data_IF_852423714850
#
_entry.id   IF_852423714850
#
_cell.length_a   1.000
_cell.length_b   1.000
_cell.length_c   1.000
_cell.angle_alpha   90.00
_cell.angle_beta   90.00
_cell.angle_gamma   90.00
#
_symmetry.space_group_name_H-M   'P 1'
#
loop_
_entity.id
_entity.type
_entity.pdbx_description
1 polymer ?
#
# COMPACT_ATOMS: atom_id res chain seq x y z
N UNK A 1 -4.07 -13.94 37.03
CA UNK A 1 -3.11 -13.07 37.17
C UNK A 1 -4.28 -11.44 36.55
N UNK A 2 -3.89 -10.35 37.66
CA UNK A 2 -4.58 -9.35 37.65
C UNK A 2 -4.50 -8.72 36.29
N UNK A 3 -5.53 -8.07 35.36
CA UNK A 3 -5.75 -7.35 34.42
C UNK A 3 -4.83 -5.68 35.30
N UNK A 4 -4.09 -5.25 34.70
CA UNK A 4 -3.15 -4.27 35.12
C UNK A 4 -4.08 -2.92 34.46
N UNK A 5 -5.07 -2.80 34.66
CA UNK A 5 -5.74 -1.21 34.00
C UNK A 5 -4.56 -0.36 33.95
N UNK A 6 -4.90 0.71 32.58
CA UNK A 6 -3.90 1.81 32.32
C UNK A 6 -4.03 2.85 33.87
N UNK A 7 -4.79 2.60 34.79
CA UNK A 7 -4.74 3.35 35.63
C UNK A 7 -4.12 2.92 36.95
N UNK A 8 -3.51 2.27 37.23
CA UNK A 8 -2.83 1.22 37.83
C UNK A 8 -1.39 1.82 38.00
N UNK A 9 -1.00 1.50 36.50
CA UNK A 9 0.64 2.49 36.31
C UNK A 9 1.09 3.40 36.73
N UNK A 10 -0.04 4.17 36.76
CA UNK A 10 0.43 5.66 37.20
C UNK A 10 0.02 6.08 38.50
N UNK A 11 -0.42 5.84 39.62
CA UNK A 11 -0.72 5.95 40.63
C UNK A 11 0.33 6.08 41.84
N UNK A 12 1.39 6.14 41.18
CA UNK A 12 2.73 6.41 42.68
C UNK A 12 2.59 7.67 43.46
N UNK A 13 1.72 7.76 44.30
CA UNK A 13 1.94 8.57 45.66
C UNK A 13 2.48 10.02 45.27
N UNK A 14 1.80 11.42 45.41
CA UNK A 14 2.17 12.32 45.22
C UNK A 14 2.89 12.78 46.92
N UNK A 15 4.51 13.27 45.96
CA UNK A 15 5.71 13.87 46.71
C UNK A 15 5.94 14.80 45.91
N UNK A 16 5.91 16.42 46.86
CA UNK A 16 5.91 17.06 45.71
C UNK A 16 7.09 17.63 44.97
N UNK A 17 6.82 18.00 43.89
CA UNK A 17 7.65 17.38 42.88
C UNK A 17 9.46 18.59 42.68
N UNK A 18 10.17 16.84 43.02
CA UNK A 18 11.72 17.81 42.68
C UNK A 18 11.80 17.54 41.04
N UNK A 19 12.30 18.37 40.77
CA UNK A 19 12.65 18.66 38.98
C UNK A 19 13.31 17.81 39.25
N UNK A 20 13.14 16.47 38.58
CA UNK A 20 13.74 15.36 37.82
C UNK A 20 13.83 15.74 36.54
N UNK A 21 15.02 15.92 36.07
CA UNK A 21 15.24 16.64 34.66
C UNK A 21 15.29 15.73 33.47
N UNK A 22 15.27 14.32 33.60
CA UNK A 22 14.69 13.31 33.53
C UNK A 22 13.51 13.06 32.98
N UNK A 23 12.48 13.24 33.81
CA UNK A 23 11.06 13.26 33.99
C UNK A 23 10.54 12.91 32.57
N UNK A 24 10.68 13.90 31.99
CA UNK A 24 9.71 13.52 30.24
C UNK A 24 10.23 12.50 29.64
N UNK A 25 11.69 12.23 29.52
CA UNK A 25 12.17 10.57 29.06
C UNK A 25 11.77 9.70 29.67
N UNK A 26 11.45 9.30 30.68
CA UNK A 26 11.28 8.52 31.32
C UNK A 26 9.95 8.57 31.17
N UNK A 27 8.74 9.17 30.94
CA UNK A 27 7.62 9.07 30.48
C UNK A 27 7.18 8.63 29.19
N UNK A 28 8.08 9.28 28.06
CA UNK A 28 7.58 8.64 26.72
C UNK A 28 8.71 7.53 26.57
N UNK A 29 9.51 6.99 27.52
CA UNK A 29 10.10 5.46 27.77
C UNK A 29 8.78 4.42 28.12
N UNK A 30 8.35 4.83 29.02
CA UNK A 30 6.60 4.00 29.50
C UNK A 30 6.06 3.64 28.94
N UNK A 31 5.59 5.10 28.39
CA UNK A 31 4.55 5.15 26.91
C UNK A 31 4.80 4.26 26.02
N UNK A 32 6.20 4.51 25.24
CA UNK A 32 6.58 3.12 24.19
C UNK A 32 6.10 1.88 24.59
N UNK A 33 7.00 1.76 26.05
CA UNK A 33 7.13 0.17 26.55
C UNK A 33 5.84 0.05 26.51
N UNK A 34 4.59 0.92 27.32
CA UNK A 34 2.96 -0.06 27.38
C UNK A 34 2.71 0.23 26.08
N UNK A 35 2.53 0.96 24.81
CA UNK A 35 2.52 0.21 24.06
C UNK A 35 2.99 -0.51 22.50
N UNK A 36 4.37 -0.84 23.48
CA UNK A 36 4.82 -2.19 22.89
C UNK A 36 4.12 -3.33 23.42
N UNK A 37 3.58 -3.26 24.10
CA UNK A 37 2.79 -4.40 25.27
C UNK A 37 1.59 -4.66 24.45
N UNK A 38 0.42 -3.42 25.09
CA UNK A 38 -0.70 -3.38 24.59
C UNK A 38 -0.99 -3.31 23.10
N UNK A 39 -0.30 -2.74 22.59
CA UNK A 39 -0.82 -1.92 21.25
C UNK A 39 0.22 -1.74 20.19
N UNK A 40 0.67 -2.93 19.52
CA UNK A 40 1.75 -3.23 18.76
C UNK A 40 1.77 -2.81 17.50
N UNK A 41 0.58 -2.52 17.09
CA UNK A 41 0.21 -1.84 15.89
C UNK A 41 0.83 -0.24 16.00
N UNK A 42 0.70 0.73 16.77
CA UNK A 42 0.48 1.72 16.68
C UNK A 42 2.48 2.07 17.64
N UNK A 43 2.67 1.09 18.32
CA UNK A 43 4.25 1.19 18.68
C UNK A 43 5.06 0.97 17.68
N UNK A 44 4.80 -0.06 16.51
CA UNK A 44 5.63 -0.26 15.50
C UNK A 44 5.95 1.14 14.95
N UNK A 45 4.36 1.87 14.14
CA UNK A 45 4.26 2.98 13.94
C UNK A 45 5.32 4.49 14.70
N UNK A 46 5.34 4.03 15.76
CA UNK A 46 5.97 5.68 16.30
C UNK A 46 7.46 4.84 16.55
N UNK A 47 7.74 3.51 16.55
CA UNK A 47 9.41 3.65 15.99
C UNK A 47 9.83 3.90 14.96
N UNK A 48 9.07 3.54 13.81
CA UNK A 48 9.47 4.33 12.75
C UNK A 48 9.63 5.82 12.20
N UNK A 49 9.17 7.03 13.33
CA UNK A 49 9.64 7.81 13.86
C UNK A 49 10.32 9.15 14.82
N UNK A 50 11.08 9.38 14.22
CA UNK A 50 12.04 9.96 15.19
C UNK A 50 11.56 10.83 16.19
N UNK A 51 10.82 10.55 17.47
CA UNK A 51 10.84 11.41 18.97
C UNK A 51 11.54 12.21 19.28
N UNK A 52 11.88 13.68 18.91
CA UNK A 52 13.17 14.36 19.94
C UNK A 52 12.33 15.52 20.53
N UNK A 53 13.00 16.32 21.40
CA UNK A 53 12.65 16.85 22.55
C UNK A 53 13.82 18.10 22.37
N UNK A 54 13.08 19.23 22.15
CA UNK A 54 13.31 20.66 21.89
C UNK A 54 13.15 21.59 23.07
N UNK A 55 14.76 22.20 23.03
CA UNK A 55 13.83 23.20 24.05
C UNK A 55 13.68 24.64 23.75
N UNK A 56 12.50 25.04 24.99
CA UNK A 56 11.30 26.21 24.58
C UNK A 56 11.96 27.33 24.03
N UNK A 57 13.06 27.56 24.09
CA UNK A 57 14.19 28.72 23.60
C UNK A 57 14.22 28.44 21.86
N UNK A 58 13.93 27.17 21.60
CA UNK A 58 14.18 26.34 20.06
C UNK A 58 13.25 25.92 19.63
N UNK A 59 12.27 26.34 20.14
CA UNK A 59 10.59 25.65 19.79
C UNK A 59 10.17 26.70 19.24
N UNK A 60 8.96 26.61 18.25
CA UNK A 60 8.67 27.79 17.61
C UNK A 60 7.06 28.19 18.59
N UNK A 61 7.12 27.51 19.98
CA UNK A 61 6.30 27.83 21.12
C UNK A 61 5.09 27.39 20.34
N UNK A 62 5.37 25.58 19.69
CA UNK A 62 4.10 24.61 19.41
C UNK A 62 4.56 23.63 20.31
N UNK A 63 3.28 23.28 21.19
CA UNK A 63 3.61 22.05 22.23
C UNK A 63 3.85 21.04 21.71
N UNK A 64 3.77 20.43 20.72
CA UNK A 64 3.74 19.11 19.77
C UNK A 64 3.99 19.23 18.28
N UNK A 65 4.67 18.97 17.51
CA UNK A 65 4.43 19.23 16.09
C UNK A 65 5.53 18.69 15.24
N UNK A 66 5.73 18.21 13.70
CA UNK A 66 6.12 17.87 12.72
C UNK A 66 6.33 18.56 11.61
N UNK A 67 7.80 19.40 11.65
CA UNK A 67 8.60 20.05 10.77
C UNK A 67 8.05 18.77 9.53
N UNK A 68 8.65 17.89 9.73
CA UNK A 68 9.03 16.87 8.38
C UNK A 68 7.92 15.55 8.19
N UNK A 69 8.13 14.87 7.77
CA UNK A 69 7.32 13.74 7.77
C UNK A 69 7.99 12.67 8.36
N UNK A 70 9.22 12.55 8.60
CA UNK A 70 10.06 12.13 9.55
C UNK A 70 9.99 12.34 10.64
N UNK A 71 9.95 13.28 11.59
CA UNK A 71 10.59 13.27 12.86
C UNK A 71 9.01 14.32 13.70
N UNK A 72 8.88 14.02 14.83
CA UNK A 72 7.86 14.84 15.94
C UNK A 72 8.48 15.14 16.64
N UNK A 73 8.59 16.65 16.89
CA UNK A 73 9.21 17.37 18.03
C UNK A 73 8.45 17.72 19.31
N UNK A 74 8.74 17.51 20.21
CA UNK A 74 8.30 17.78 21.83
C UNK A 74 8.76 19.05 22.30
N UNK A 75 7.81 19.76 22.72
CA UNK A 75 8.26 21.34 23.66
C UNK A 75 8.98 20.48 24.68
N UNK A 76 9.62 20.88 25.54
CA UNK A 76 10.42 20.31 26.68
C UNK A 76 9.32 21.36 27.77
N UNK A 77 9.34 22.79 27.40
CA UNK A 77 8.54 23.26 27.99
C UNK A 77 6.91 22.74 28.85
N UNK A 78 6.38 22.66 27.86
CA UNK A 78 4.85 22.06 27.68
C UNK A 78 5.19 20.25 28.22
N UNK A 79 5.99 19.78 27.64
CA UNK A 79 6.27 18.19 27.88
C UNK A 79 6.14 18.16 29.59
N UNK A 80 7.10 18.88 30.08
CA UNK A 80 7.62 18.56 31.80
C UNK A 80 6.26 19.05 32.27
N UNK A 81 5.53 20.24 31.67
CA UNK A 81 4.40 20.69 32.19
C UNK A 81 3.38 19.80 32.63
N UNK A 82 3.14 19.25 31.35
CA UNK A 82 1.88 17.66 31.45
C UNK A 82 2.39 17.19 32.35
N UNK A 83 3.37 16.12 32.23
CA UNK A 83 3.52 15.07 33.20
C UNK A 83 4.04 15.48 34.39
N UNK A 84 4.33 16.90 35.10
CA UNK A 84 4.47 17.25 36.22
C UNK A 84 2.82 17.26 36.82
N UNK A 85 2.20 18.24 36.37
CA UNK A 85 0.68 18.17 36.47
C UNK A 85 -0.43 16.62 36.18
N UNK A 86 0.43 15.63 36.04
CA UNK A 86 -0.58 14.61 35.89
C UNK A 86 -1.39 14.52 34.01
N UNK A 87 -0.80 14.95 33.06
CA UNK A 87 -1.71 15.66 32.30
C UNK A 87 -1.09 15.14 30.94
N UNK A 88 -0.50 13.62 31.05
CA UNK A 88 0.48 12.79 29.98
C UNK A 88 -0.51 12.91 29.04
N UNK A 89 -1.58 12.23 29.03
CA UNK A 89 -2.84 12.26 27.74
C UNK A 89 -2.83 13.53 27.20
N UNK A 90 -2.41 14.60 27.09
CA UNK A 90 -2.38 16.08 26.41
C UNK A 90 -1.52 15.51 25.43
N UNK A 91 -0.29 15.27 25.94
CA UNK A 91 1.52 14.67 25.01
C UNK A 91 0.58 13.34 24.18
N UNK A 92 0.14 12.25 24.69
CA UNK A 92 -0.26 11.36 24.04
C UNK A 92 -0.84 12.04 22.82
N UNK A 93 -2.17 12.86 23.18
CA UNK A 93 -3.00 13.32 22.33
C UNK A 93 -2.12 14.28 21.15
N UNK A 94 -1.44 14.92 21.03
CA UNK A 94 -0.77 15.49 19.93
C UNK A 94 0.27 14.43 19.64
N UNK A 95 0.96 13.31 20.27
CA UNK A 95 2.12 12.79 19.38
C UNK A 95 1.13 12.03 18.27
N UNK A 96 -0.04 11.33 18.97
CA UNK A 96 -0.88 10.76 17.86
C UNK A 96 -1.24 11.30 16.49
N UNK A 97 -1.56 12.92 17.29
CA UNK A 97 -2.32 14.03 15.71
C UNK A 97 -1.70 14.01 14.73
N UNK A 98 -0.31 14.38 15.31
CA UNK A 98 0.97 14.24 14.54
C UNK A 98 1.29 13.09 13.79
N UNK A 99 1.94 11.94 14.28
CA UNK A 99 1.29 10.52 13.85
C UNK A 99 0.68 10.33 12.32
N UNK A 100 -0.61 10.71 13.20
CA UNK A 100 -1.53 10.98 11.39
C UNK A 100 -1.33 11.53 10.65
N UNK A 101 -1.16 12.73 10.60
CA UNK A 101 -0.88 13.46 9.65
C UNK A 101 -0.17 13.15 8.81
N UNK A 102 1.46 12.64 9.18
CA UNK A 102 2.29 11.58 8.90
C UNK A 102 1.75 10.26 8.12
N UNK A 103 1.38 9.90 8.73
CA UNK A 103 0.54 8.45 8.01
C UNK A 103 -0.36 8.65 7.22
N UNK A 104 -1.31 9.61 7.17
CA UNK A 104 -2.31 10.60 5.94
C UNK A 104 -1.92 10.95 5.10
N UNK A 105 -0.33 11.04 5.04
CA UNK A 105 -0.03 11.93 4.12
C UNK A 105 -0.24 13.26 3.75
N UNK A 106 -0.77 13.72 4.88
CA UNK A 106 -1.69 15.30 4.92
C UNK A 106 -0.77 16.54 4.45
N UNK A 107 0.83 16.35 4.92
CA UNK A 107 1.78 17.38 4.22
C UNK A 107 2.01 17.47 2.51
N UNK A 108 2.29 15.87 2.09
CA UNK A 108 2.00 15.60 0.84
C UNK A 108 1.36 15.69 0.13
N UNK A 109 -0.07 15.61 0.13
CA UNK A 109 -1.51 15.93 -0.34
C UNK A 109 -1.44 17.25 -0.68
N UNK A 110 -1.09 17.92 0.05
CA UNK A 110 -1.84 19.60 -0.01
C UNK A 110 -1.54 20.11 -1.72
N UNK A 111 -0.65 19.77 -2.39
CA UNK A 111 -0.68 20.52 -3.44
C UNK A 111 -1.02 21.87 -3.60
N UNK A 112 -1.33 22.89 -4.55
CA UNK A 112 -1.75 24.07 -5.03
C UNK A 112 -3.09 24.43 -4.36
N UNK A 113 -3.62 23.77 -2.48
CA UNK A 113 -4.77 24.25 -2.21
C UNK A 113 -4.15 24.88 -1.39
N UNK A 114 -5.64 25.93 -1.36
CA UNK A 114 -5.27 26.78 0.37
C UNK A 114 -4.72 26.18 1.36
N UNK A 115 -3.82 27.02 2.59
CA UNK A 115 -3.26 25.98 3.40
C UNK A 115 -4.19 26.18 4.49
N UNK A 116 -4.49 27.15 4.57
CA UNK A 116 -5.39 27.44 6.17
C UNK A 116 -6.56 26.52 5.64
N UNK A 117 -7.34 26.23 4.84
CA UNK A 117 -8.75 25.07 4.85
C UNK A 117 -8.29 23.93 4.43
N UNK A 118 -7.13 23.26 4.19
CA UNK A 118 -6.62 22.36 3.77
C UNK A 118 -5.91 21.85 5.30
N UNK A 119 -5.55 22.50 6.35
CA UNK A 119 -5.13 21.79 7.72
C UNK A 119 -6.18 22.14 8.59
N UNK A 120 -7.29 22.68 8.38
CA UNK A 120 -9.03 22.80 9.04
C UNK A 120 -8.85 21.03 8.48
N UNK A 121 -9.16 20.71 7.63
CA UNK A 121 -9.90 20.09 7.13
C UNK A 121 -8.42 18.64 7.63
N UNK A 122 -7.50 18.27 7.22
CA UNK A 122 -6.44 17.70 7.87
C UNK A 122 -7.20 17.38 9.41
N UNK A 123 -6.82 18.46 9.91
CA UNK A 123 -7.25 18.33 11.31
C UNK A 123 -8.74 17.49 11.71
N UNK A 124 -9.62 17.63 11.07
CA UNK A 124 -10.90 17.14 11.33
C UNK A 124 -10.89 16.12 10.74
N UNK A 125 -9.94 15.23 9.97
CA UNK A 125 -9.79 14.12 9.79
C UNK A 125 -9.58 13.22 10.79
N UNK A 126 -7.79 13.74 10.77
CA UNK A 126 -7.45 13.49 12.43
C UNK A 126 -7.99 13.07 13.55
N UNK A 127 -8.61 14.27 13.93
CA UNK A 127 -9.50 14.08 14.77
C UNK A 127 -10.71 13.42 15.11
N UNK A 128 -11.43 12.59 14.27
CA UNK A 128 -12.51 11.62 13.23
C UNK A 128 -11.49 10.22 13.84
N UNK A 129 -10.67 9.88 13.04
CA UNK A 129 -9.98 9.11 13.06
C UNK A 129 -9.63 8.51 14.54
N UNK A 130 -8.90 9.44 15.57
CA UNK A 130 -8.41 9.45 16.86
C UNK A 130 -9.97 8.68 17.53
N UNK A 131 -10.92 9.60 17.47
CA UNK A 131 -12.39 9.37 18.29
C UNK A 131 -13.10 7.86 17.89
N UNK A 132 -12.95 7.55 16.40
CA UNK A 132 -13.72 6.38 16.13
C UNK A 132 -12.66 5.23 16.64
N UNK A 133 -11.05 5.27 16.74
CA UNK A 133 -10.75 4.13 17.13
C UNK A 133 -10.85 3.99 18.00
N UNK A 134 -10.91 2.64 19.16
CA UNK A 134 -11.57 2.20 20.06
C UNK A 134 -9.67 2.44 21.09
N UNK A 135 -8.93 2.16 20.60
CA UNK A 135 -7.76 2.48 21.22
C UNK A 135 -7.02 3.86 21.64
N UNK A 136 -6.76 4.78 20.81
CA UNK A 136 -6.78 6.50 20.71
C UNK A 136 -7.58 6.68 21.16
N UNK A 137 -9.14 6.57 21.13
CA UNK A 137 -9.79 7.43 21.62
C UNK A 137 -10.30 6.93 23.25
N UNK A 138 -9.76 6.07 23.57
CA UNK A 138 -9.22 6.08 25.07
C UNK A 138 -7.90 6.65 26.11
N UNK A 139 -6.98 6.02 24.62
CA UNK A 139 -5.58 6.82 25.23
C UNK A 139 -5.62 8.51 25.19
N UNK A 140 -5.84 8.83 24.19
CA UNK A 140 -6.08 10.26 24.00
C UNK A 140 -7.00 11.22 24.84
N UNK A 141 -7.87 10.65 25.16
CA UNK A 141 -8.93 11.41 25.78
C UNK A 141 -7.99 12.29 26.86
N UNK A 142 -8.45 13.84 26.48
CA UNK A 142 -7.48 14.50 27.36
C UNK A 142 -8.45 16.08 26.71
N UNK A 143 -7.97 17.16 27.66
CA UNK A 143 -8.66 17.97 27.51
C UNK A 143 -8.34 18.50 26.36
N UNK A 144 -7.10 18.49 25.89
CA UNK A 144 -6.61 19.18 24.39
C UNK A 144 -7.66 18.49 23.45
N UNK A 145 -7.53 17.50 23.28
CA UNK A 145 -8.74 16.38 22.30
C UNK A 145 -10.25 17.45 22.72
N UNK A 146 -10.93 17.28 23.70
CA UNK A 146 -11.98 18.58 23.62
C UNK A 146 -11.52 20.34 23.38
N UNK A 147 -11.27 20.43 23.69
CA UNK A 147 -10.70 22.04 22.98
C UNK A 147 -10.88 22.00 21.29
N UNK A 148 -9.85 20.93 21.01
CA UNK A 148 -9.78 20.74 19.24
C UNK A 148 -11.28 20.07 18.60
N UNK A 149 -11.96 19.93 19.86
CA UNK A 149 -12.96 19.07 19.20
C UNK A 149 -14.26 20.02 19.02
N UNK A 150 -14.51 21.04 19.97
CA UNK A 150 -15.06 22.30 20.42
C UNK A 150 -14.87 23.69 19.10
N UNK A 151 -13.71 23.49 19.25
CA UNK A 151 -12.83 24.59 17.84
C UNK A 151 -13.76 24.13 16.49
N UNK A 152 -13.65 22.72 15.79
CA UNK A 152 -13.63 21.84 14.91
C UNK A 152 -15.42 21.84 14.69
N UNK A 153 -15.91 22.03 15.74
CA UNK A 153 -17.81 21.10 15.31
C UNK A 153 -17.96 22.06 14.78
N UNK A 154 -17.80 23.16 14.33
CA UNK A 154 -18.37 24.26 13.34
C UNK A 154 -18.52 23.64 12.52
N UNK A 155 -17.52 23.31 11.49
CA UNK A 155 -17.36 22.37 10.37
C UNK A 155 -17.58 20.66 10.44
N UNK A 156 -17.70 20.01 11.64
CA UNK A 156 -18.30 18.76 11.82
C UNK A 156 -19.73 18.88 11.59
N UNK A 157 -20.57 19.57 12.06
CA UNK A 157 -21.93 19.21 11.79
C UNK A 157 -22.88 18.71 10.89
N UNK A 158 -21.91 19.22 9.88
CA UNK A 158 -22.41 19.38 8.04
C UNK A 158 -22.08 18.13 7.87
N UNK A 159 -20.71 17.17 8.31
CA UNK A 159 -19.90 16.59 7.44
C UNK A 159 -21.15 14.89 7.80
N UNK A 160 -21.93 15.18 8.91
CA UNK A 160 -22.85 13.97 9.02
C UNK A 160 -23.41 12.56 8.49
N UNK A 161 -23.01 12.57 7.23
CA UNK A 161 -23.81 11.71 6.03
C UNK A 161 -22.67 10.90 5.76
N UNK A 162 -21.52 11.37 5.83
CA UNK A 162 -20.41 10.43 5.29
C UNK A 162 -19.29 9.97 5.93
N UNK A 163 -19.65 8.32 6.82
CA UNK A 163 -19.57 7.58 7.41
C UNK A 163 -17.62 6.76 6.80
N UNK A 164 -17.04 7.87 5.92
CA UNK A 164 -15.90 7.87 5.88
C UNK A 164 -15.23 9.45 4.64
N UNK A 165 -14.71 9.97 6.15
CA UNK A 165 -14.02 11.16 5.69
C UNK A 165 -12.87 11.29 4.78
N UNK A 166 -12.92 11.27 3.73
CA UNK A 166 -11.80 11.84 2.48
C UNK A 166 -11.54 13.06 3.07
N UNK A 167 -9.95 13.59 3.51
CA UNK A 167 -9.83 14.54 3.64
C UNK A 167 -10.39 15.88 2.45
N UNK A 168 -10.13 15.37 0.80
CA UNK A 168 -10.20 16.17 -0.12
C UNK A 168 -12.24 16.07 -0.20
N UNK A 169 -12.85 15.57 0.54
CA UNK A 169 -13.84 15.79 0.20
C UNK A 169 -14.58 17.07 1.69
N UNK A 170 -13.80 16.83 2.63
CA UNK A 170 -13.90 17.68 3.77
C UNK A 170 -13.48 19.40 3.31
N UNK A 171 -12.29 19.44 2.41
CA UNK A 171 -11.90 20.91 1.95
C UNK A 171 -12.89 21.27 0.75
N UNK A 172 -13.85 19.83 0.52
CA UNK A 172 -14.24 21.43 -0.43
C UNK A 172 -15.55 21.84 0.34
N UNK A 173 -15.93 20.83 1.26
CA UNK A 173 -16.83 21.70 2.49
C UNK A 173 -16.65 22.54 2.80
N UNK A 174 -14.93 22.61 3.81
CA UNK A 174 -14.92 24.02 4.45
C UNK A 174 -14.15 25.03 3.24
N UNK A 175 -14.15 25.23 2.29
CA UNK A 175 -13.64 26.28 1.19
C UNK A 175 -15.11 26.83 0.57
N UNK A 176 -16.06 25.72 0.69
CA UNK A 176 -17.56 26.37 0.68
C UNK A 176 -17.94 27.39 1.56
N UNK A 177 -17.81 27.10 3.28
CA UNK A 177 -18.54 27.58 3.64
C UNK A 177 -17.67 29.09 3.94
N UNK A 178 -16.16 29.16 3.65
CA UNK A 178 -15.00 30.18 3.84
C UNK A 178 -16.00 31.01 2.28
N UNK A 179 -16.09 30.89 1.45
CA UNK A 179 -16.39 31.71 0.09
C UNK A 179 -17.90 32.03 0.55
N UNK A 180 -19.08 31.39 1.53
CA UNK A 180 -20.25 32.21 2.03
C UNK A 180 -20.38 32.83 3.13
N UNK A 181 -19.11 33.00 3.71
CA UNK A 181 -18.93 33.92 4.98
C UNK A 181 -18.55 35.12 4.02
N UNK A 182 -17.44 35.17 3.03
CA UNK A 182 -16.90 36.38 2.54
C UNK A 182 -18.03 36.61 1.52
N UNK A 183 -19.11 36.09 1.22
CA UNK A 183 -20.45 36.61 0.19
C UNK A 183 -21.71 37.32 1.36
N UNK A 184 -21.31 36.81 2.37
CA UNK A 184 -22.08 37.70 3.68
C UNK A 184 -21.78 38.43 4.35
N UNK A 185 -20.08 38.83 4.26
CA UNK A 185 -19.99 40.01 5.44
C UNK A 185 -19.01 41.44 4.44
N UNK A 186 -19.49 42.07 4.06
CA UNK A 186 -18.91 43.37 3.44
C UNK A 186 -17.76 44.31 4.32
N UNK A 187 -17.26 43.30 5.91
CA UNK A 187 -16.76 44.61 6.79
C UNK A 187 -15.50 44.07 6.48
N UNK A 188 -14.46 44.66 6.22
CA UNK A 188 -12.96 44.43 6.23
C UNK A 188 -12.54 44.30 7.83
N UNK A 189 -12.75 42.96 8.37
CA UNK A 189 -11.73 43.11 10.02
C UNK A 189 -11.30 42.21 9.48
N UNK A 190 -9.53 42.25 9.24
CA UNK A 190 -8.61 41.13 9.06
C UNK A 190 -8.16 41.05 10.47
N UNK A 191 -9.13 39.88 11.04
CA UNK A 191 -9.16 38.87 11.98
C UNK A 191 -7.89 38.59 11.86
N UNK A 192 -6.55 38.33 12.86
CA UNK A 192 -5.11 37.46 13.31
C UNK A 192 -6.31 36.89 14.09
N UNK A 193 -6.53 35.50 13.93
CA UNK A 193 -6.98 34.43 14.57
C UNK A 193 -6.03 33.68 14.84
N UNK A 194 -5.42 32.90 15.87
CA UNK A 194 -4.34 32.08 16.13
C UNK A 194 -5.15 30.69 15.19
N UNK A 195 -5.46 30.18 14.14
CA UNK A 195 -6.79 29.81 13.48
C UNK A 195 -5.76 27.80 13.54
N UNK A 196 -4.93 27.85 13.41
CA UNK A 196 -4.03 26.18 13.58
C UNK A 196 -3.14 25.91 15.19
N UNK A 197 -3.67 24.43 15.54
CA UNK A 197 -3.28 23.76 16.44
C UNK A 197 -1.47 23.21 15.90
N UNK A 198 -1.61 23.53 14.54
CA UNK A 198 -0.17 23.09 14.16
C UNK A 198 0.56 24.52 13.66
N UNK A 199 2.19 23.83 13.49
CA UNK A 199 2.52 25.25 12.08
C UNK A 199 2.00 25.04 10.75
N UNK A 200 2.42 26.24 10.45
CA UNK A 200 1.75 26.21 8.92
C UNK A 200 3.06 25.46 8.37
N UNK A 201 2.58 24.18 7.23
CA UNK A 201 3.67 23.27 6.76
C UNK A 201 4.02 24.36 5.69
N UNK A 202 5.92 23.91 5.76
CA UNK A 202 6.58 24.45 4.45
C UNK A 202 5.90 24.24 3.24
N UNK A 203 6.22 25.23 2.21
CA UNK A 203 6.33 24.77 0.83
C UNK A 203 7.00 24.05 0.03
N UNK A 204 7.29 22.94 -0.08
CA UNK A 204 8.05 22.08 -0.81
C UNK A 204 8.72 20.80 -0.57
N UNK A 205 8.24 19.58 -0.67
CA UNK A 205 9.19 18.24 -1.41
C UNK A 205 9.33 18.60 -2.14
N UNK A 206 10.72 17.88 -2.11
CA UNK A 206 11.23 17.44 -3.67
C UNK A 206 10.49 16.03 -4.35
N UNK A 207 10.45 15.76 -5.57
CA UNK A 207 9.45 15.02 -6.03
C UNK A 207 10.14 13.66 -6.05
N UNK A 208 11.61 12.85 -5.11
CA UNK A 208 12.38 12.10 -5.07
C UNK A 208 12.10 11.61 -3.65
N UNK A 209 12.45 12.60 -2.39
CA UNK A 209 12.14 12.50 -1.26
C UNK A 209 10.71 12.22 -0.78
N UNK A 210 9.90 12.88 -1.73
CA UNK A 210 8.17 12.24 -1.34
C UNK A 210 8.45 10.73 -1.85
N UNK A 211 8.99 10.10 -2.94
CA UNK A 211 9.16 8.74 -3.72
C UNK A 211 9.39 7.63 -2.40
N UNK A 212 11.20 8.57 -1.71
CA UNK A 212 11.92 7.78 -0.66
C UNK A 212 10.42 7.64 0.67
N UNK A 213 10.06 8.99 0.50
CA UNK A 213 8.75 8.62 2.27
C UNK A 213 7.84 7.53 1.46
N UNK A 214 7.19 7.35 0.65
CA UNK A 214 6.13 6.99 0.34
C UNK A 214 6.59 5.16 0.37
N UNK A 215 8.17 4.63 0.10
CA UNK A 215 8.31 3.90 0.11
C UNK A 215 8.46 2.90 1.34
N UNK A 216 8.98 4.28 2.39
CA UNK A 216 9.59 3.82 3.62
C UNK A 216 8.18 3.89 4.54
N UNK A 217 7.30 4.56 4.31
CA UNK A 217 5.93 4.26 4.51
C UNK A 217 5.01 3.06 4.51
N UNK A 218 5.11 2.67 3.15
CA UNK A 218 4.60 1.31 3.29
C UNK A 218 5.57 0.13 3.81
N UNK A 219 6.99 0.45 3.96
CA UNK A 219 7.51 -0.60 4.79
C UNK A 219 7.23 -0.78 6.25
N UNK A 220 6.63 0.78 7.30
CA UNK A 220 6.24 0.89 7.80
C UNK A 220 5.13 0.05 8.06
N UNK A 221 3.95 0.22 7.35
CA UNK A 221 2.96 0.38 7.80
C UNK A 221 2.56 -1.71 7.41
N UNK A 222 3.33 -2.29 6.37
CA UNK A 222 3.57 -3.28 6.45
C UNK A 222 4.28 -4.36 7.77
N UNK A 223 4.90 -3.86 8.30
CA UNK A 223 5.78 -4.54 9.81
C UNK A 223 4.44 -4.19 10.46
N UNK A 224 4.52 -2.71 10.73
CA UNK A 224 3.30 -2.72 11.84
C UNK A 224 1.53 -3.47 11.53
N UNK A 225 1.45 -3.74 10.61
CA UNK A 225 -0.16 -4.83 9.66
C UNK A 225 0.06 -6.53 10.10
N UNK A 226 1.60 -6.57 10.02
CA UNK A 226 2.48 -7.60 10.70
C UNK A 226 2.37 -8.17 12.28
N UNK A 227 2.93 -7.04 12.69
CA UNK A 227 2.87 -7.24 14.40
C UNK A 227 1.53 -6.91 15.06
N UNK A 228 0.53 -6.34 14.36
CA UNK A 228 -1.24 -6.45 14.80
C UNK A 228 -1.60 -8.05 14.37
N UNK A 229 -2.05 -8.76 15.30
CA UNK A 229 -2.71 -9.83 14.89
C UNK A 229 -3.70 -9.29 13.60
N UNK A 230 -3.73 -9.99 12.33
CA UNK A 230 -3.97 -9.40 11.49
C UNK A 230 -6.07 -9.21 11.11
N UNK A 231 -6.39 -9.84 12.30
CA UNK A 231 -8.10 -9.69 12.88
C UNK A 231 -8.14 -8.24 13.60
N UNK A 232 -7.67 -8.24 13.99
CA UNK A 232 -8.01 -7.10 15.05
C UNK A 232 -8.37 -5.74 15.46
N UNK A 233 -7.43 -5.67 14.47
CA UNK A 233 -7.42 -3.73 14.16
C UNK A 233 -8.22 -3.59 12.90
N UNK A 234 -7.96 -4.28 11.80
CA UNK A 234 -8.92 -4.11 10.83
C UNK A 234 -10.15 -3.58 10.34
N UNK A 235 -11.23 -4.32 10.87
CA UNK A 235 -12.61 -3.48 11.45
C UNK A 235 -12.96 -1.98 11.91
N UNK A 236 -11.97 -1.96 12.23
CA UNK A 236 -11.81 -0.96 13.18
C UNK A 236 -10.76 0.84 12.53
N UNK A 237 -10.24 0.46 11.86
CA UNK A 237 -10.43 1.60 10.79
C UNK A 237 -11.41 1.92 9.85
N UNK A 238 -11.27 3.36 9.52
CA UNK A 238 -12.08 4.21 8.88
C UNK A 238 -11.73 4.85 7.41
N UNK A 239 -12.26 5.35 6.81
CA UNK A 239 -12.10 6.41 6.01
C UNK A 239 -10.74 6.52 5.06
N UNK A 240 -9.59 7.64 5.25
CA UNK A 240 -8.48 7.16 4.35
C UNK A 240 -7.42 6.29 4.92
N UNK A 241 -7.83 6.27 6.58
CA UNK A 241 -6.52 4.82 6.89
C UNK A 241 -6.57 3.34 6.11
N UNK A 242 -8.30 3.28 6.47
CA UNK A 242 -8.66 2.07 6.04
C UNK A 242 -8.08 1.67 4.11
N UNK A 243 -7.98 2.59 3.28
CA UNK A 243 -7.68 2.48 2.19
C UNK A 243 -6.37 2.79 2.07
N UNK A 244 -5.45 3.48 2.64
CA UNK A 244 -3.90 3.45 2.86
C UNK A 244 -3.02 2.07 3.27
N UNK A 245 -4.09 1.80 4.28
CA UNK A 245 -4.03 -0.06 4.94
C UNK A 245 -4.39 -1.10 3.84
N UNK A 246 -5.24 -0.82 3.09
CA UNK A 246 -6.08 -1.57 2.01
C UNK A 246 -4.72 -1.78 0.88
N UNK A 247 -4.77 -0.67 0.29
CA UNK A 247 -2.97 -0.71 -0.79
C UNK A 247 -2.13 -0.97 -0.31
N UNK A 248 -1.79 -0.63 1.13
CA UNK A 248 -0.39 -1.21 1.30
C UNK A 248 -0.40 -2.73 1.44
N UNK A 249 -1.26 -3.59 2.26
CA UNK A 249 -2.05 -4.73 2.40
C UNK A 249 -2.48 -5.28 0.64
N UNK A 250 -2.62 -4.87 0.05
CA UNK A 250 -2.85 -5.84 -1.83
C UNK A 250 -1.47 -6.16 -1.72
N UNK A 251 -1.31 -7.21 -1.44
CA UNK A 251 -0.21 -8.07 -1.89
C UNK A 251 0.29 -7.99 -3.38
N UNK A 252 1.73 -7.35 -3.14
CA UNK A 252 2.24 -7.27 -4.97
C UNK A 252 1.72 -8.66 -5.49
N UNK A 253 1.92 -8.86 -6.79
CA UNK A 253 0.89 -9.97 -7.40
C UNK A 253 2.28 -11.60 -7.17
N UNK A 254 2.35 -11.88 -6.40
CA UNK A 254 3.04 -13.60 -6.27
C UNK A 254 3.11 -14.14 -7.55
N UNK A 255 3.12 -13.84 -9.09
CA UNK A 255 2.97 -14.40 -9.91
C UNK A 255 3.63 -16.08 -9.62
N UNK A 256 4.85 -16.39 -9.22
CA UNK A 256 4.74 -17.85 -8.88
C UNK A 256 3.59 -18.59 -8.27
N UNK A 257 3.31 -18.16 -6.66
CA UNK A 257 2.22 -18.44 -6.30
C UNK A 257 0.92 -18.90 -7.29
N UNK A 258 0.66 -17.73 -7.98
CA UNK A 258 -0.23 -17.97 -8.70
C UNK A 258 -0.46 -19.20 -10.04
N UNK A 259 1.04 -18.68 -10.70
CA UNK A 259 1.06 -19.99 -11.65
C UNK A 259 1.24 -21.23 -11.23
N UNK A 260 1.59 -21.52 -10.34
CA UNK A 260 1.86 -22.83 -9.58
C UNK A 260 0.52 -23.43 -9.04
N UNK A 261 -0.90 -22.22 -8.59
CA UNK A 261 -1.79 -22.61 -8.48
C UNK A 261 -2.48 -23.66 -9.68
N UNK A 262 -2.35 -23.05 -10.62
CA UNK A 262 -2.70 -22.98 -12.02
C UNK A 262 -2.20 -24.09 -12.72
N UNK A 263 -0.51 -24.32 -12.58
CA UNK A 263 0.26 -25.87 -13.09
C UNK A 263 -0.53 -26.67 -11.95
N UNK A 264 -0.65 -26.82 -10.90
CA UNK A 264 -1.20 -27.70 -9.74
C UNK A 264 -2.46 -28.11 -10.41
N UNK A 265 -3.65 -27.42 -10.87
CA UNK A 265 -5.03 -27.59 -11.45
C UNK A 265 -4.71 -28.36 -13.01
N UNK A 266 -3.51 -28.32 -13.87
CA UNK A 266 -3.55 -28.87 -14.77
C UNK A 266 -3.02 -30.18 -14.86
N UNK A 267 -2.39 -30.94 -13.44
CA UNK A 267 -2.01 -32.14 -13.05
C UNK A 267 -3.16 -32.93 -13.22
N UNK A 268 -3.43 -33.53 -14.61
CA UNK A 268 -4.16 -34.91 -13.77
C UNK A 268 -3.78 -36.01 -13.54
N UNK A 269 -4.11 -37.08 -12.58
CA UNK A 269 -3.92 -38.11 -11.71
C UNK A 269 -4.86 -39.33 -12.82
N UNK A 270 -3.78 -40.07 -13.94
CA UNK A 270 -4.36 -41.11 -14.03
C UNK A 270 -4.47 -42.00 -13.36
N UNK A 271 -5.38 -43.24 -13.65
CA UNK A 271 -5.73 -44.19 -13.48
C UNK A 271 -4.97 -45.52 -13.73
N UNK A 272 -4.13 -45.95 -13.63
CA UNK A 272 -3.38 -47.14 -14.41
C UNK A 272 -3.11 -48.08 -13.86
N UNK A 273 -2.81 -49.71 -14.33
CA UNK A 273 -2.48 -51.26 -13.63
C UNK A 273 -1.03 -51.12 -13.60
N UNK A 274 -0.38 -50.00 -14.43
CA UNK A 274 1.46 -50.10 -14.60
C UNK A 274 2.10 -50.44 -13.05
N UNK A 275 1.03 -49.12 -11.99
CA UNK A 275 1.48 -48.88 -10.56
C UNK A 275 0.22 -49.32 -9.44
N UNK A 276 -0.45 -50.66 -9.33
CA UNK A 276 -1.55 -50.71 -9.16
C UNK A 276 -1.41 -50.42 -7.26
N UNK A 277 -2.26 -49.91 -6.55
CA UNK A 277 -2.50 -49.58 -5.29
C UNK A 277 -2.29 -50.91 -4.30
N UNK A 278 -0.81 -50.65 -3.55
CA UNK A 278 -0.71 -51.32 -2.83
C UNK A 278 -1.45 -51.72 -1.23
N UNK A 279 -2.25 -50.81 -1.35
CA UNK A 279 -3.03 -51.02 0.09
C UNK A 279 -4.12 -52.22 0.06
N UNK A 280 -4.74 -52.55 -1.47
CA UNK A 280 -5.70 -53.77 -1.20
C UNK A 280 -5.09 -54.68 -1.86
N UNK A 281 -4.10 -54.95 -2.07
CA UNK A 281 -3.02 -56.40 -2.34
C UNK A 281 -3.32 -57.27 -1.30
N UNK A 282 -3.51 -57.19 -0.34
CA UNK A 282 -3.86 -58.30 0.97
C UNK A 282 -4.93 -58.44 0.99
N UNK A 283 -6.13 -57.57 0.08
CA UNK A 283 -7.57 -58.12 0.14
C UNK A 283 -7.64 -59.28 -1.17
N UNK A 284 -6.74 -59.72 -1.58
CA UNK A 284 -6.66 -60.33 -3.50
C UNK A 284 -7.39 -59.13 -4.37
N UNK A 285 -7.26 -57.77 -4.57
CA UNK A 285 -8.03 -56.59 -5.35
C UNK A 285 -7.29 -55.96 -5.68
N UNK A 286 -6.84 -56.24 -7.34
CA UNK A 286 -5.80 -55.37 -7.78
C UNK A 286 -6.63 -54.28 -8.51
N UNK A 287 -6.53 -53.35 -7.99
CA UNK A 287 -7.38 -51.56 -7.58
C UNK A 287 -6.22 -50.87 -8.71
N UNK A 288 -6.44 -49.80 -9.94
CA UNK A 288 -5.50 -48.97 -10.51
C UNK A 288 -4.76 -48.16 -9.47
N UNK A 289 -3.36 -47.94 -9.73
CA UNK A 289 -2.93 -47.11 -8.71
C UNK A 289 -3.13 -45.80 -9.35
N UNK A 290 -2.95 -44.41 -8.83
CA UNK A 290 -2.84 -42.81 -9.24
C UNK A 290 -1.49 -42.95 -9.84
N UNK A 291 -1.22 -42.43 -10.95
CA UNK A 291 0.15 -42.07 -11.02
C UNK A 291 -0.09 -40.66 -11.72
N UNK A 292 0.82 -39.69 -10.96
CA UNK A 292 0.69 -38.18 -11.79
C UNK A 292 1.04 -38.08 -12.80
N UNK A 293 0.32 -37.39 -14.12
CA UNK A 293 0.99 -37.34 -15.44
C UNK A 293 1.52 -36.02 -15.22
N UNK A 294 2.57 -35.87 -15.01
CA UNK A 294 3.13 -34.60 -15.28
C UNK A 294 3.54 -34.14 -16.78
N UNK A 295 2.73 -33.67 -17.25
CA UNK A 295 3.07 -32.87 -18.31
C UNK A 295 3.99 -31.61 -18.58
N UNK A 296 4.47 -31.64 -19.19
CA UNK A 296 5.45 -30.24 -19.56
C UNK A 296 4.10 -29.03 -19.98
N UNK A 297 4.24 -28.24 -18.99
CA UNK A 297 3.42 -26.78 -19.25
C UNK A 297 4.61 -25.57 -20.02
N UNK A 298 3.34 -25.70 -21.26
CA UNK A 298 3.99 -24.87 -22.16
C UNK A 298 2.99 -22.99 -22.10
N UNK A 299 4.16 -22.09 -22.06
CA UNK A 299 3.86 -21.15 -21.36
C UNK A 299 4.33 -20.36 -22.66
N UNK A 300 3.32 -19.29 -23.34
CA UNK A 300 3.84 -17.93 -24.14
C UNK A 300 4.14 -17.05 -22.85
N UNK A 301 4.98 -15.93 -23.58
CA UNK A 301 5.59 -15.34 -22.54
C UNK A 301 5.98 -14.25 -23.61
N UNK A 302 4.70 -13.03 -23.83
CA UNK A 302 4.55 -12.13 -24.66
C UNK A 302 5.45 -10.85 -24.45
N UNK A 303 6.26 -10.39 -24.94
CA UNK A 303 7.28 -9.08 -24.15
C UNK A 303 7.12 -8.22 -25.49
N UNK A 304 6.34 -7.26 -25.06
CA UNK A 304 6.26 -6.14 -25.83
C UNK A 304 8.16 -4.97 -26.25
N UNK A 305 8.06 -4.93 -27.31
CA UNK A 305 9.11 -4.26 -27.44
C UNK A 305 9.44 -2.63 -28.22
N UNK A 306 7.95 -2.18 -28.06
CA UNK A 306 7.65 -0.95 -28.95
C UNK A 306 8.83 0.23 -27.99
N UNK A 307 8.42 1.37 -28.79
CA UNK A 307 9.44 2.49 -28.49
C UNK A 307 9.03 3.12 -27.09
N UNK A 308 7.90 2.35 -26.68
CA UNK A 308 7.43 3.53 -25.39
C UNK A 308 7.68 2.39 -24.11
N UNK A 309 8.46 1.39 -24.07
CA UNK A 309 8.92 0.19 -23.22
C UNK A 309 9.71 0.83 -22.81
N UNK A 310 10.41 1.00 -21.40
CA UNK A 310 12.55 1.45 -21.50
C UNK A 310 13.08 -0.05 -21.23
N UNK A 311 13.71 0.02 -21.48
CA UNK A 311 15.05 -0.88 -21.19
C UNK A 311 15.10 -1.47 -19.93
N UNK A 312 15.32 -0.71 -18.98
CA UNK A 312 14.96 -1.24 -17.28
C UNK A 312 14.02 -2.41 -17.42
N UNK A 313 12.92 -2.05 -17.57
CA UNK A 313 11.05 -2.61 -17.76
C UNK A 313 11.34 -3.69 -18.46
N UNK A 314 11.88 -4.37 -19.59
CA UNK A 314 12.26 -5.26 -20.31
C UNK A 314 13.51 -5.65 -19.50
N UNK A 315 14.29 -5.77 -18.96
CA UNK A 315 15.16 -6.06 -17.89
C UNK A 315 14.32 -6.99 -16.69
N UNK A 316 13.74 -6.45 -15.80
CA UNK A 316 13.04 -6.75 -15.00
C UNK A 316 11.92 -7.81 -15.83
N UNK A 317 11.42 -7.49 -16.30
CA UNK A 317 10.64 -8.59 -17.26
C UNK A 317 11.06 -10.14 -17.78
N UNK A 318 12.57 -9.79 -18.07
CA UNK A 318 13.40 -10.68 -18.61
C UNK A 318 13.53 -11.66 -17.32
N UNK A 319 14.04 -10.96 -16.31
CA UNK A 319 14.46 -11.45 -14.98
C UNK A 319 13.67 -12.51 -14.11
N UNK A 320 12.33 -12.28 -14.42
CA UNK A 320 11.45 -12.94 -13.81
C UNK A 320 10.69 -13.82 -14.94
N UNK A 321 10.82 -13.78 -16.05
CA UNK A 321 10.96 -15.02 -16.74
C UNK A 321 12.07 -16.41 -16.60
N UNK A 322 13.40 -15.69 -16.13
CA UNK A 322 14.45 -16.77 -16.03
C UNK A 322 14.32 -17.33 -14.40
N UNK A 323 13.62 -16.14 -13.98
CA UNK A 323 13.29 -16.95 -12.28
C UNK A 323 12.34 -17.79 -12.12
N UNK A 324 11.37 -17.74 -13.20
CA UNK A 324 10.33 -18.84 -13.25
C UNK A 324 10.98 -20.19 -13.95
N UNK A 325 12.07 -20.29 -14.54
CA UNK A 325 12.52 -21.11 -15.13
C UNK A 325 12.70 -21.74 -14.42
N UNK A 326 13.92 -21.48 -13.47
CA UNK A 326 14.80 -21.93 -12.04
C UNK A 326 13.70 -22.38 -10.95
N UNK A 327 12.41 -21.98 -11.15
CA UNK A 327 11.63 -22.22 -9.84
C UNK A 327 10.81 -23.41 -9.61
N UNK A 328 10.26 -23.18 -11.33
CA UNK A 328 9.42 -24.57 -11.85
C UNK A 328 9.63 -25.43 -12.55
N UNK A 329 9.70 -26.98 -11.66
CA UNK A 329 10.33 -27.87 -12.61
C UNK A 329 8.97 -28.52 -14.01
N UNK A 330 9.78 -29.06 -15.04
CA UNK A 330 9.35 -29.22 -16.30
C UNK A 330 8.40 -28.19 -16.64
N UNK A 331 8.83 -26.93 -17.01
CA UNK A 331 8.28 -25.96 -17.66
C UNK A 331 9.15 -25.09 -18.94
N UNK A 332 8.32 -25.26 -19.85
CA UNK A 332 8.72 -24.60 -21.37
C UNK A 332 8.39 -22.91 -21.47
N UNK A 333 9.08 -22.36 -21.49
CA UNK A 333 8.72 -20.56 -22.23
C UNK A 333 8.87 -20.46 -23.14
N UNK A 334 7.71 -19.82 -24.27
CA UNK A 334 8.48 -19.46 -25.46
C UNK A 334 8.42 -17.72 -25.35
N UNK A 335 9.91 -17.30 -25.21
CA UNK A 335 10.01 -16.02 -24.88
C UNK A 335 9.25 -15.41 -26.31
N UNK A 336 8.67 -14.38 -26.95
CA UNK A 336 8.30 -13.50 -27.70
C UNK A 336 8.38 -11.80 -27.55
N UNK A 337 9.54 -11.21 -28.58
CA UNK A 337 9.73 -9.90 -28.66
C UNK A 337 8.59 -9.45 -29.39
N UNK A 338 7.86 -8.62 -29.25
CA UNK A 338 7.03 -8.30 -31.04
C UNK A 338 6.63 -6.31 -30.28
N UNK A 339 6.37 -6.27 -31.75
CA UNK A 339 5.96 -4.27 -31.28
C UNK A 339 4.60 -4.40 -32.73
N UNK A 340 5.23 -4.02 -33.78
CA UNK A 340 4.03 -4.28 -34.53
C UNK A 340 3.87 -5.51 -35.40
N UNK A 341 5.03 -6.42 -35.24
CA UNK A 341 4.87 -7.64 -35.89
C UNK A 341 5.99 -8.09 -34.82
N UNK A 342 5.95 -9.78 -34.90
CA UNK A 342 6.61 -10.87 -34.01
C UNK A 342 7.89 -10.97 -34.81
N UNK A 343 8.86 -10.28 -33.78
CA UNK A 343 10.62 -9.73 -33.96
C UNK A 343 11.31 -11.20 -34.14
N UNK A 344 11.17 -11.64 -33.10
CA UNK A 344 11.90 -13.11 -32.24
C UNK A 344 11.38 -13.75 -31.20
N UNK A 345 11.59 -15.11 -31.75
CA UNK A 345 10.59 -16.27 -30.87
C UNK A 345 11.69 -17.67 -30.61
N UNK A 346 11.58 -17.30 -28.67
CA UNK A 346 12.87 -17.98 -28.51
C UNK A 346 12.29 -19.18 -27.43
N UNK A 347 12.37 -20.01 -27.54
CA UNK A 347 12.42 -21.25 -26.75
C UNK A 347 12.95 -21.60 -25.39
N UNK A 348 12.43 -21.10 -24.08
CA UNK A 348 13.34 -21.28 -23.31
C UNK A 348 12.48 -22.69 -22.82
N UNK A 349 13.79 -23.40 -22.00
CA UNK A 349 13.73 -24.74 -21.13
C UNK A 349 15.10 -24.45 -19.97
N UNK A 350 14.64 -25.52 -18.78
CA UNK A 350 15.16 -25.33 -17.39
C UNK A 350 16.97 -25.81 -17.96
N UNK A 351 17.46 -26.33 -19.28
CA UNK A 351 18.40 -26.90 -19.54
C UNK A 351 19.13 -26.02 -20.54
N UNK A 352 18.50 -25.08 -21.41
CA UNK A 352 18.72 -23.87 -22.36
C UNK A 352 19.35 -22.40 -22.21
N UNK A 353 18.43 -22.47 -20.61
CA UNK A 353 18.44 -20.90 -20.01
C UNK A 353 19.95 -20.42 -20.29
N UNK A 354 21.09 -20.90 -19.45
CA UNK A 354 22.01 -20.40 -19.59
C UNK A 354 22.74 -20.08 -21.09
N UNK A 355 23.16 -20.85 -22.15
CA UNK A 355 23.64 -20.46 -22.79
C UNK A 355 23.16 -19.14 -24.08
N UNK A 356 22.16 -19.51 -24.01
CA UNK A 356 20.88 -18.17 -24.37
C UNK A 356 20.40 -16.94 -23.74
N UNK A 357 21.03 -17.12 -22.31
CA UNK A 357 21.23 -15.64 -21.55
C UNK A 357 21.83 -14.64 -22.56
N UNK A 358 22.80 -14.57 -23.38
CA UNK A 358 23.48 -13.41 -23.99
C UNK A 358 22.66 -13.09 -25.05
N UNK A 359 21.71 -14.05 -25.83
CA UNK A 359 20.91 -13.99 -27.12
C UNK A 359 19.43 -13.04 -26.41
N UNK A 360 19.42 -13.11 -25.19
CA UNK A 360 18.32 -12.53 -24.54
C UNK A 360 18.40 -10.88 -24.53
N UNK A 361 19.27 -10.43 -23.94
CA UNK A 361 19.23 -9.09 -23.44
C UNK A 361 19.73 -8.37 -25.08
N UNK A 362 19.58 -9.65 -26.28
CA UNK A 362 19.77 -8.71 -27.35
C UNK A 362 18.12 -8.20 -28.18
N UNK A 363 17.63 -7.50 -27.26
CA UNK A 363 16.11 -6.67 -27.82
C UNK A 363 16.35 -5.87 -28.97
N UNK A 364 15.10 -6.24 -30.21
CA UNK A 364 15.23 -6.18 -31.42
C UNK A 364 13.64 -5.57 -31.32
N UNK A 365 13.55 -4.50 -32.03
CA UNK A 365 12.09 -3.92 -31.95
C UNK A 365 12.57 -2.15 -32.27
N UNK A 366 10.96 -1.53 -31.71
CA UNK A 366 10.99 -0.01 -30.91
C UNK A 366 9.78 0.31 -32.44
N UNK A 367 9.35 -0.91 -32.68
CA UNK A 367 8.14 0.15 -33.44
C UNK A 367 6.82 0.58 -32.47
N UNK A 368 5.77 0.64 -33.58
CA UNK A 368 4.32 0.87 -32.85
C UNK A 368 3.92 -0.24 -31.81
N UNK A 369 3.08 -0.32 -31.10
CA UNK A 369 2.50 -2.09 -30.79
C UNK A 369 1.31 -2.53 -31.18
N UNK A 370 1.66 -3.73 -31.78
CA UNK A 370 0.09 -4.05 -32.21
C UNK A 370 0.24 -5.25 -31.51
N UNK A 371 -1.11 -5.92 -31.13
CA UNK A 371 -1.41 -6.87 -29.78
C UNK A 371 -2.29 -7.87 -31.52
N UNK A 372 -2.42 -7.64 -32.88
CA UNK A 372 -2.95 -8.41 -33.86
C UNK A 372 -1.72 -9.21 -34.12
N UNK A 373 -0.37 -9.51 -33.57
CA UNK A 373 1.15 -9.74 -34.19
C UNK A 373 0.46 -11.32 -33.06
N UNK A 374 0.38 -10.87 -31.60
CA UNK A 374 0.08 -12.25 -30.66
C UNK A 374 -1.23 -13.01 -31.34
N UNK A 375 -2.48 -12.48 -31.57
CA UNK A 375 -3.35 -13.68 -32.12
C UNK A 375 -2.77 -14.30 -33.28
N UNK A 376 -2.39 -13.60 -34.16
CA UNK A 376 -2.01 -14.31 -35.49
C UNK A 376 -0.59 -15.31 -34.82
N UNK A 377 -0.11 -15.43 -34.26
CA UNK A 377 1.19 -16.13 -33.50
C UNK A 377 0.45 -17.85 -33.11
N UNK A 378 -0.53 -17.48 -31.77
CA UNK A 378 -1.46 -18.15 -31.51
C UNK A 378 -2.82 -19.06 -32.54
N UNK A 379 -2.67 -18.58 -33.41
CA UNK A 379 -3.68 -19.24 -34.67
C UNK A 379 -2.83 -19.96 -35.75
N UNK A 380 -1.63 -19.77 -35.79
CA UNK A 380 -0.60 -20.09 -36.69
C UNK A 380 0.28 -21.54 -35.90
N UNK A 381 0.29 -21.51 -33.89
CA UNK A 381 0.68 -22.71 -33.60
C UNK A 381 -0.70 -23.63 -33.58
N UNK A 382 -1.73 -23.02 -32.98
CA UNK A 382 -3.27 -23.89 -33.08
C UNK A 382 -3.37 -24.78 -34.41
N UNK A 383 -2.61 -24.44 -35.91
CA UNK A 383 -2.69 -24.58 -37.06
C UNK A 383 -2.01 -25.81 -36.95
N UNK A 384 -1.00 -26.35 -35.99
CA UNK A 384 0.10 -27.07 -36.10
C UNK A 384 -0.14 -27.72 -34.75
N UNK A 385 -1.65 -28.24 -34.17
CA UNK A 385 -1.49 -28.59 -33.37
C UNK A 385 -0.91 -28.37 -31.80
N UNK A 386 -0.06 -27.30 -31.89
CA UNK A 386 0.57 -26.71 -30.82
C UNK A 386 -0.75 -26.61 -29.78
N UNK A 387 -0.24 -25.57 -28.38
CA UNK A 387 -1.33 -25.25 -27.72
C UNK A 387 -0.66 -24.71 -26.29
N UNK A 388 -0.31 -23.25 -26.48
CA UNK A 388 -0.29 -22.88 -24.73
C UNK A 388 -1.27 -23.26 -24.09
N UNK A 389 -0.92 -23.23 -22.25
CA UNK A 389 -1.42 -23.66 -21.48
C UNK A 389 -2.08 -22.33 -21.01
N UNK A 390 -1.44 -21.15 -20.61
CA UNK A 390 -1.17 -19.70 -20.33
C UNK A 390 -0.61 -19.09 -21.47
N UNK A 391 -0.85 -17.66 -21.14
CA UNK A 391 -0.03 -16.60 -21.99
C UNK A 391 -0.03 -15.45 -21.19
N UNK A 392 1.16 -15.13 -20.77
CA UNK A 392 1.67 -13.91 -19.72
C UNK A 392 1.72 -12.73 -20.96
N UNK A 393 1.09 -11.27 -21.08
CA UNK A 393 1.82 -10.43 -21.88
C UNK A 393 2.15 -9.12 -20.71
N UNK A 394 3.31 -8.83 -21.35
CA UNK A 394 4.01 -7.48 -20.42
C UNK A 394 3.70 -6.98 -21.75
N UNK A 395 3.30 -5.00 -21.36
CA UNK A 395 3.04 -3.79 -21.97
C UNK A 395 2.26 -2.87 -21.51
N UNK A 396 3.31 -1.60 -21.59
CA UNK A 396 2.16 -0.65 -21.23
C UNK A 396 1.06 -0.35 -21.55
N UNK A 397 0.64 -1.36 -22.37
CA UNK A 397 -0.90 -0.62 -23.28
C UNK A 397 -0.76 0.51 -23.68
N UNK A 398 0.18 0.96 -24.35
CA UNK A 398 0.26 2.39 -24.76
C UNK A 398 -0.84 1.99 -26.18
N UNK A 399 -2.15 1.85 -25.95
CA UNK A 399 -2.50 1.82 -27.38
C UNK A 399 -4.02 2.59 -27.21
N UNK A 400 -4.65 2.95 -28.61
CA UNK A 400 -5.92 3.75 -28.53
C UNK A 400 -6.97 3.10 -27.48
N UNK A 401 -8.10 3.33 -27.07
CA UNK A 401 -9.34 3.01 -26.64
C UNK A 401 -10.26 2.08 -27.14
N UNK A 402 -10.03 2.06 -28.89
CA UNK A 402 -10.58 1.04 -30.03
C UNK A 402 -10.14 0.01 -30.01
N UNK A 403 -8.77 -0.30 -30.15
CA UNK A 403 -7.74 -1.53 -30.12
C UNK A 403 -7.95 -2.05 -28.57
N UNK A 404 -8.06 -1.17 -27.45
CA UNK A 404 -8.15 -2.17 -26.60
C UNK A 404 -9.37 -3.06 -25.79
N UNK A 405 -10.39 -2.52 -26.62
CA UNK A 405 -11.39 -2.75 -26.29
C UNK A 405 -11.95 -4.34 -27.18
N UNK A 406 -11.10 -4.26 -28.82
CA UNK A 406 -11.15 -5.11 -29.65
C UNK A 406 -10.23 -6.61 -28.62
N UNK A 407 -9.12 -5.78 -28.37
CA UNK A 407 -8.20 -7.05 -27.27
C UNK A 407 -9.35 -7.70 -26.36
N UNK A 408 -9.70 -6.92 -25.55
CA UNK A 408 -10.81 -7.57 -24.31
C UNK A 408 -11.55 -8.94 -25.35
N UNK A 409 -12.10 -8.14 -26.32
CA UNK A 409 -13.29 -8.69 -26.78
C UNK A 409 -12.77 -10.18 -27.85
N UNK A 410 -11.68 -10.81 -27.91
CA UNK A 410 -10.48 -11.38 -28.80
C UNK A 410 -10.94 -12.36 -27.40
N UNK A 411 -9.73 -11.66 -26.57
CA UNK A 411 -9.90 -12.60 -25.09
C UNK A 411 -10.73 -13.14 -24.91
N UNK A 412 -12.06 -12.62 -24.26
CA UNK A 412 -12.79 -13.11 -23.87
C UNK A 412 -13.86 -14.38 -25.01
N UNK A 413 -13.16 -14.46 -26.15
CA UNK A 413 -13.75 -15.04 -27.25
C UNK A 413 -13.05 -16.48 -27.10
N UNK A 414 -11.95 -16.45 -26.25
CA UNK A 414 -11.35 -17.44 -26.66
C UNK A 414 -11.12 -18.39 -25.29
N UNK A 415 -11.35 -19.65 -25.02
CA UNK A 415 -10.94 -20.61 -24.06
C UNK A 415 -9.50 -20.27 -23.15
N UNK A 416 -8.68 -19.86 -23.72
CA UNK A 416 -7.35 -19.21 -23.14
C UNK A 416 -7.07 -18.83 -22.30
N UNK A 417 -6.18 -19.07 -21.37
CA UNK A 417 -5.98 -18.38 -20.16
C UNK A 417 -4.88 -17.11 -20.60
N UNK A 418 -5.36 -15.85 -20.31
CA UNK A 418 -4.21 -14.87 -20.27
C UNK A 418 -4.27 -13.82 -19.05
N UNK A 419 -2.91 -13.70 -19.35
CA UNK A 419 -2.67 -12.65 -17.81
C UNK A 419 -1.80 -11.54 -18.66
N UNK A 420 -2.81 -10.08 -17.96
CA UNK A 420 -1.97 -9.01 -18.52
C UNK A 420 -1.36 -8.47 -17.28
N UNK A 421 -0.22 -8.30 -17.44
CA UNK A 421 0.51 -7.57 -17.07
C UNK A 421 0.98 -5.63 -17.41
N UNK A 422 1.08 -4.58 -16.69
CA UNK A 422 0.96 -3.36 -17.14
C UNK A 422 2.46 -2.99 -16.68
N UNK A 423 3.40 -2.08 -17.03
CA UNK A 423 4.51 -1.96 -16.18
C UNK A 423 4.37 -0.87 -15.66
N UNK A 424 2.80 0.50 -16.12
CA UNK A 424 2.82 1.48 -15.93
C UNK A 424 1.40 1.98 -15.68
N UNK A 425 1.03 2.52 -14.71
CA UNK A 425 -0.36 2.80 -14.40
C UNK A 425 -1.33 3.74 -15.08
N UNK A 426 -0.60 4.14 -16.42
CA UNK A 426 -1.32 4.79 -17.28
C UNK A 426 -2.24 3.98 -18.61
N UNK A 427 -3.50 4.32 -17.96
CA UNK A 427 -4.96 4.39 -18.71
C UNK A 427 -5.49 2.41 -18.56
N UNK A 428 -5.13 1.62 -17.25
CA UNK A 428 -5.99 0.60 -17.04
C UNK A 428 -6.72 0.27 -16.40
N UNK A 429 -7.68 1.58 -16.41
CA UNK A 429 -9.11 1.51 -15.38
C UNK A 429 -10.25 0.97 -15.98
N UNK A 430 -9.91 0.43 -17.13
CA UNK A 430 -10.91 -0.71 -17.99
C UNK A 430 -10.32 -1.97 -17.66
N UNK A 431 -9.35 -2.10 -17.79
CA UNK A 431 -8.93 -3.88 -17.49
C UNK A 431 -9.21 -4.46 -16.24
N UNK A 432 -9.19 -3.24 -15.36
CA UNK A 432 -9.26 -4.24 -13.53
C UNK A 432 -10.45 -4.20 -13.26
N UNK A 433 -11.31 -4.44 -14.32
CA UNK A 433 -12.75 -4.68 -13.80
C UNK A 433 -12.89 -5.96 -14.33
N UNK A 434 -11.94 -6.80 -15.30
CA UNK A 434 -11.74 -7.96 -15.26
C UNK A 434 -10.84 -8.48 -14.42
N UNK A 435 -10.97 -10.40 -14.07
CA UNK A 435 -10.59 -10.79 -12.71
C UNK A 435 -8.97 -11.42 -13.41
N UNK A 436 -8.34 -11.08 -14.27
CA UNK A 436 -7.13 -11.10 -14.75
C UNK A 436 -6.20 -10.07 -15.71
N UNK A 437 -6.20 -9.17 -14.45
CA UNK A 437 -5.22 -7.45 -14.46
C UNK A 437 -4.44 -7.34 -13.77
N UNK A 438 -2.99 -7.35 -13.63
CA UNK A 438 -2.30 -7.48 -12.45
C UNK A 438 -1.11 -6.32 -12.60
N UNK A 439 -0.73 -5.74 -11.99
CA UNK A 439 0.18 -4.52 -12.26
C UNK A 439 1.49 -4.79 -11.77
N UNK A 440 2.06 -4.53 -12.67
CA UNK A 440 3.97 -5.37 -12.37
C UNK A 440 4.71 -3.69 -11.79
N UNK A 441 4.69 -3.66 -10.55
CA UNK A 441 5.38 -2.33 -9.93
C UNK A 441 6.72 -3.14 -9.13
N UNK A 442 8.07 -1.94 -9.71
CA UNK A 442 8.92 -2.57 -9.42
C UNK A 442 9.22 -2.08 -7.51
#
# INVERSE_FOLDING_TARGET
MKEITSDELFQEKRLSPQKDPELLEKNLRLFHSFLHLNHPFYSTLLTYITLEIESTSESEKHQVYSKDNSKIIIDRGHGETWVEYGKERNMYYYIFHELLHIILLHKTRRNERNSEAWDISSDIVVLNQIRNDPVLSKLCNSRAMEQDTERLREYEEQIKDNQHCFVEDVYKHVTHKEKQKEVNNNDNTESNDERSSHDPWEEQYDEEEKENFLSDLKKMLRVASQSATLSDYHDDFHGDMKLIIDNVLKPQFDLIRYLNKIINSFNHYSMNYKRPDRRYLYQNLIVPGRTKNVREFSLLFYVDTSGSMKDDDLYAIISEALFMLKNIPLFTIDLVYADVQVNKIMTLTNKNYREQMKTILEVEGRGGTSFNSLFTLLDNKRKKGEKYQASLIFSDFYIDDRELNELSQRIKKRRDLFILMATHDSNTYFLSKEKSVYYFNN
#
